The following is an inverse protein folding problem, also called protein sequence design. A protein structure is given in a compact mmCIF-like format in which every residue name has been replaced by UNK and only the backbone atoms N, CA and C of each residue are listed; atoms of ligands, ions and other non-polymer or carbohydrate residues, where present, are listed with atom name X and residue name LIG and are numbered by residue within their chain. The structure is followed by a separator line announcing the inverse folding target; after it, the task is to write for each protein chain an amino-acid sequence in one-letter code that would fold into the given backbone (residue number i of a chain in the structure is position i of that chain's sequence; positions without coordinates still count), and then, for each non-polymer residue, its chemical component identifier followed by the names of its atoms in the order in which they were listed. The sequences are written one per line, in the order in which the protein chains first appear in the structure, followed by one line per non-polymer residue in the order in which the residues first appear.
data_IF_974074376926
#
_entry.id   IF_974074376926
#
_cell.length_a   1.000
_cell.length_b   1.000
_cell.length_c   1.000
_cell.angle_alpha   90.00
_cell.angle_beta   90.00
_cell.angle_gamma   90.00
#
_symmetry.space_group_name_H-M   'P 1'
#
loop_
_entity.id
_entity.type
_entity.pdbx_description
1 polymer ?
#
# COMPACT_ATOMS: atom_id res chain seq x y z
N UNK A 1 -29.85 -14.64 19.34
CA UNK A 1 -29.47 -15.56 17.86
C UNK A 1 -29.52 -16.92 18.74
N UNK A 2 -29.16 -17.25 19.88
CA UNK A 2 -28.78 -18.56 20.40
C UNK A 2 -30.25 -19.39 20.77
N UNK A 3 -31.51 -18.57 20.85
CA UNK A 3 -33.01 -19.31 21.03
C UNK A 3 -33.10 -19.64 19.26
N UNK A 4 -32.74 -18.98 18.54
CA UNK A 4 -33.28 -18.83 17.28
C UNK A 4 -32.09 -20.27 16.57
N UNK A 5 -31.07 -20.00 16.71
CA UNK A 5 -30.39 -21.35 16.31
C UNK A 5 -30.91 -22.65 17.41
N UNK A 6 -31.69 -22.34 18.22
CA UNK A 6 -32.09 -23.92 18.80
C UNK A 6 -33.25 -24.25 17.86
N UNK A 7 -34.24 -23.20 17.82
CA UNK A 7 -35.54 -23.55 17.14
C UNK A 7 -35.05 -23.72 15.57
N UNK A 8 -33.89 -23.37 15.21
CA UNK A 8 -33.37 -23.63 13.61
C UNK A 8 -33.32 -25.35 13.94
N UNK A 9 -32.53 -25.63 14.66
CA UNK A 9 -31.74 -27.12 15.24
C UNK A 9 -32.99 -28.05 15.19
N UNK A 10 -33.99 -27.38 16.27
CA UNK A 10 -35.48 -28.70 15.62
C UNK A 10 -36.18 -28.90 14.90
N UNK A 11 -36.30 -27.57 14.13
CA UNK A 11 -36.67 -27.11 12.97
C UNK A 11 -36.04 -28.31 11.51
N UNK A 12 -34.60 -28.44 11.76
CA UNK A 12 -33.83 -29.04 10.65
C UNK A 12 -34.25 -30.68 11.09
N UNK A 13 -34.14 -31.16 12.66
CA UNK A 13 -34.33 -32.47 12.97
C UNK A 13 -35.46 -32.73 12.65
N UNK A 14 -36.53 -32.15 12.83
CA UNK A 14 -37.52 -32.36 12.54
C UNK A 14 -38.04 -32.76 10.78
N UNK A 15 -37.88 -31.71 10.30
CA UNK A 15 -37.78 -32.15 8.52
C UNK A 15 -37.36 -32.73 8.24
N UNK A 16 -35.89 -33.60 8.55
CA UNK A 16 -35.35 -34.38 8.61
C UNK A 16 -35.90 -36.20 8.56
N UNK A 17 -36.20 -35.75 9.94
CA UNK A 17 -37.19 -36.99 10.34
C UNK A 17 -38.50 -37.18 9.35
N UNK A 18 -39.19 -36.17 8.98
CA UNK A 18 -40.52 -36.48 8.33
C UNK A 18 -39.78 -36.48 7.23
N UNK A 19 -39.13 -36.28 6.15
CA UNK A 19 -38.31 -36.21 4.91
C UNK A 19 -38.22 -37.80 4.98
N UNK A 20 -37.64 -39.07 6.08
CA UNK A 20 -37.10 -39.94 5.88
C UNK A 20 -38.38 -41.15 6.06
N UNK A 21 -38.99 -40.86 6.78
CA UNK A 21 -40.75 -41.16 6.94
C UNK A 21 -41.26 -41.17 5.69
N UNK A 22 -40.95 -40.15 5.14
CA UNK A 22 -42.00 -40.60 3.98
C UNK A 22 -41.63 -40.75 2.78
N UNK A 23 -40.16 -40.37 2.02
CA UNK A 23 -38.73 -41.31 1.04
C UNK A 23 -37.50 -41.40 2.15
N UNK A 24 -37.50 -42.74 2.22
CA UNK A 24 -36.17 -43.34 2.61
C UNK A 24 -34.99 -42.62 2.34
N UNK A 25 -34.71 -42.52 1.19
CA UNK A 25 -32.94 -41.90 0.78
C UNK A 25 -32.80 -40.53 1.41
N UNK A 26 -33.91 -39.98 1.69
CA UNK A 26 -33.54 -38.37 2.74
C UNK A 26 -32.54 -38.56 3.69
N UNK A 27 -32.73 -39.69 4.00
CA UNK A 27 -31.22 -40.53 5.46
C UNK A 27 -30.18 -39.55 4.91
N UNK A 28 -29.79 -39.87 3.32
CA UNK A 28 -28.46 -39.12 3.27
C UNK A 28 -28.41 -37.96 3.84
N UNK A 29 -29.60 -37.15 4.05
CA UNK A 29 -29.34 -35.32 4.37
C UNK A 29 -28.35 -35.52 5.68
N UNK A 30 -28.31 -36.42 6.80
CA UNK A 30 -27.55 -36.62 7.81
C UNK A 30 -26.01 -36.47 7.71
N UNK A 31 -26.19 -36.72 6.65
CA UNK A 31 -24.70 -36.27 6.05
C UNK A 31 -23.95 -35.16 6.25
N UNK A 32 -24.79 -33.92 6.15
CA UNK A 32 -24.46 -32.61 5.83
C UNK A 32 -24.86 -32.10 7.11
N UNK A 33 -26.30 -32.22 7.31
CA UNK A 33 -27.02 -31.69 8.53
C UNK A 33 -26.49 -32.18 9.70
N UNK A 34 -26.22 -33.61 10.25
CA UNK A 34 -25.55 -33.75 11.70
C UNK A 34 -24.83 -32.73 11.77
N UNK A 35 -23.32 -33.05 11.36
CA UNK A 35 -22.00 -31.99 11.23
C UNK A 35 -22.34 -30.62 11.84
N UNK A 36 -22.88 -29.77 11.09
CA UNK A 36 -23.63 -28.48 11.65
C UNK A 36 -24.02 -28.58 12.70
N UNK A 37 -25.17 -29.64 12.83
CA UNK A 37 -25.79 -29.03 14.23
C UNK A 37 -24.90 -29.65 15.63
N UNK A 38 -23.49 -30.91 15.53
CA UNK A 38 -22.98 -30.80 16.25
C UNK A 38 -21.75 -29.85 16.73
N UNK A 39 -21.22 -29.24 15.37
CA UNK A 39 -20.71 -28.04 15.37
C UNK A 39 -21.07 -26.97 16.00
N UNK A 40 -22.59 -26.76 16.11
CA UNK A 40 -23.11 -26.00 16.53
C UNK A 40 -23.38 -25.82 17.70
N UNK A 41 -23.64 -26.89 18.71
CA UNK A 41 -23.59 -27.25 20.03
C UNK A 41 -22.33 -27.08 20.87
N UNK A 42 -21.47 -27.59 19.70
CA UNK A 42 -19.83 -27.65 20.62
C UNK A 42 -19.59 -25.92 20.68
N UNK A 43 -20.47 -24.81 19.63
CA UNK A 43 -19.89 -23.85 19.80
C UNK A 43 -20.31 -22.72 20.99
N UNK A 44 -22.23 -23.56 21.21
CA UNK A 44 -23.16 -23.46 22.10
C UNK A 44 -22.42 -23.44 23.72
N UNK A 45 -21.57 -24.81 23.74
CA UNK A 45 -21.15 -25.03 24.86
C UNK A 45 -19.43 -24.87 25.25
N UNK A 46 -19.00 -24.19 24.71
CA UNK A 46 -17.45 -23.80 24.47
C UNK A 46 -17.55 -22.49 25.33
N UNK A 47 -16.34 -22.03 26.39
CA UNK A 47 -16.40 -21.09 26.77
C UNK A 47 -15.50 -20.26 26.39
N UNK A 48 -14.64 -20.47 25.82
CA UNK A 48 -13.89 -19.72 25.76
C UNK A 48 -13.75 -18.69 24.31
N UNK A 49 -14.62 -18.94 23.03
CA UNK A 49 -15.29 -17.66 21.95
C UNK A 49 -16.54 -16.90 22.03
N UNK A 50 -16.48 -16.04 22.88
CA UNK A 50 -17.99 -15.31 23.19
C UNK A 50 -18.45 -15.24 21.80
N UNK A 51 -18.11 -14.64 20.63
CA UNK A 51 -18.72 -14.34 19.32
C UNK A 51 -19.08 -15.86 19.00
N UNK A 52 -18.71 -17.34 18.94
CA UNK A 52 -19.46 -18.29 18.08
C UNK A 52 -20.07 -18.87 19.27
N UNK A 53 -19.93 -18.77 20.71
CA UNK A 53 -20.99 -19.18 21.60
C UNK A 53 -22.48 -18.14 21.83
N UNK A 54 -22.44 -17.00 20.86
CA UNK A 54 -23.49 -16.17 20.85
C UNK A 54 -24.14 -16.74 19.12
N UNK A 55 -23.39 -16.97 18.74
CA UNK A 55 -23.82 -17.21 17.12
C UNK A 55 -22.97 -18.39 16.75
N UNK A 56 -23.44 -19.69 17.03
CA UNK A 56 -23.16 -20.66 16.61
C UNK A 56 -23.24 -21.48 15.24
N UNK A 57 -21.88 -21.86 14.78
CA UNK A 57 -21.75 -21.93 13.04
C UNK A 57 -21.66 -20.48 12.08
N UNK A 58 -22.65 -19.59 12.46
CA UNK A 58 -22.74 -18.21 11.53
C UNK A 58 -21.21 -17.54 12.02
N UNK A 59 -20.88 -17.72 13.24
CA UNK A 59 -19.69 -16.91 13.93
C UNK A 59 -18.27 -17.50 13.10
N UNK A 60 -18.21 -18.57 12.75
CA UNK A 60 -17.14 -19.00 11.70
C UNK A 60 -16.97 -17.86 10.77
N UNK A 61 -17.82 -17.37 10.14
CA UNK A 61 -17.66 -16.30 8.86
C UNK A 61 -17.07 -15.65 9.10
N UNK A 62 -17.19 -14.93 10.38
CA UNK A 62 -16.35 -13.57 10.56
C UNK A 62 -15.12 -14.27 10.65
N UNK A 63 -14.88 -15.28 11.22
CA UNK A 63 -13.60 -15.01 11.29
C UNK A 63 -12.75 -15.44 9.56
N UNK A 64 -13.27 -16.38 9.10
CA UNK A 64 -13.34 -16.62 7.10
C UNK A 64 -12.91 -15.22 6.56
N UNK A 65 -14.01 -14.60 6.90
CA UNK A 65 -14.16 -12.75 5.99
C UNK A 65 -12.70 -11.86 6.84
N UNK A 66 -12.04 -12.27 8.31
CA UNK A 66 -10.91 -11.42 8.56
C UNK A 66 -9.97 -11.81 8.07
N UNK A 67 -9.77 -13.39 7.65
CA UNK A 67 -8.63 -13.61 7.05
C UNK A 67 -8.39 -13.36 5.28
N UNK A 68 -9.94 -13.13 4.99
CA UNK A 68 -9.89 -12.99 3.59
C UNK A 68 -9.83 -11.33 3.26
N UNK A 69 -10.26 -10.71 4.27
CA UNK A 69 -10.35 -8.98 4.74
C UNK A 69 -9.42 -8.49 3.59
N UNK A 70 -7.26 -8.74 4.21
CA UNK A 70 -6.37 -8.15 3.64
C UNK A 70 -6.43 -8.31 2.45
N UNK A 71 -6.80 -9.40 1.63
CA UNK A 71 -6.50 -9.87 0.31
C UNK A 71 -7.54 -8.90 -0.85
N UNK A 72 -8.87 -8.73 -0.39
CA UNK A 72 -10.04 -8.15 -0.50
C UNK A 72 -9.70 -6.46 -0.66
N UNK A 73 -9.28 -5.98 0.34
CA UNK A 73 -8.89 -4.74 0.73
C UNK A 73 -8.05 -4.21 -0.70
N UNK A 74 -6.96 -5.13 -1.11
CA UNK A 74 -5.92 -4.43 -1.23
C UNK A 74 -6.18 -4.83 -2.72
N UNK A 75 -6.60 -5.68 -3.48
CA UNK A 75 -7.20 -6.00 -4.52
C UNK A 75 -8.42 -5.12 -5.37
N UNK A 76 -9.14 -4.58 -4.38
CA UNK A 76 -10.60 -4.19 -4.59
C UNK A 76 -10.59 -2.96 -4.49
N UNK A 77 -10.40 -2.52 -3.45
CA UNK A 77 -10.56 -1.25 -2.05
C UNK A 77 -9.57 -0.28 -2.52
N UNK A 78 -8.47 -1.36 -2.37
CA UNK A 78 -6.68 -0.15 -2.28
C UNK A 78 -6.81 0.79 -3.57
N UNK A 79 -6.50 2.25 -3.21
CA UNK A 79 -6.36 3.24 -4.58
C UNK A 79 -5.40 2.78 -5.03
N UNK A 80 -5.27 3.49 -6.41
CA UNK A 80 -3.42 2.64 -6.88
C UNK A 80 -2.62 3.56 -5.98
N UNK A 81 -2.78 4.73 -5.18
CA UNK A 81 -1.96 5.12 -4.73
C UNK A 81 -1.55 5.19 -2.63
N UNK A 82 -2.71 4.95 -2.29
CA UNK A 82 -2.44 4.89 -0.65
C UNK A 82 -1.62 3.82 -0.12
N UNK A 83 -1.13 2.47 -0.92
CA UNK A 83 -0.54 1.18 -0.49
C UNK A 83 0.60 1.59 0.41
N UNK A 84 0.66 0.94 1.63
CA UNK A 84 1.76 0.79 2.05
C UNK A 84 2.05 -0.72 2.23
N UNK A 85 3.92 -1.04 2.39
CA UNK A 85 5.14 0.08 1.99
C UNK A 85 4.94 0.56 0.59
N UNK A 86 4.33 -0.04 -0.38
CA UNK A 86 4.19 0.25 -1.91
C UNK A 86 2.36 0.29 -2.26
N UNK A 87 2.37 1.41 -2.70
CA UNK A 87 1.43 1.42 -3.81
C UNK A 87 1.16 -0.02 -4.96
N UNK A 88 -0.32 0.64 -5.20
CA UNK A 88 -0.60 -0.32 -6.21
C UNK A 88 -0.05 0.21 -7.61
N UNK A 89 0.70 1.24 -8.04
CA UNK A 89 1.12 2.14 -9.57
C UNK A 89 2.45 1.38 -8.78
N UNK A 90 3.79 1.53 -8.13
CA UNK A 90 4.63 1.13 -7.61
C UNK A 90 5.55 -0.55 -7.77
N UNK A 91 4.22 -1.19 -7.52
CA UNK A 91 4.17 -2.83 -7.10
C UNK A 91 3.77 -3.01 -9.04
N UNK A 92 2.68 -2.51 -9.32
CA UNK A 92 2.42 -2.60 -11.05
C UNK A 92 3.83 -2.20 -12.06
N UNK A 93 4.09 -1.51 -11.92
CA UNK A 93 5.86 -1.06 -12.53
C UNK A 93 6.68 -2.18 -12.12
N UNK A 94 6.98 -2.22 -11.24
CA UNK A 94 7.90 -3.77 -10.95
C UNK A 94 7.61 -5.06 -11.57
N UNK A 95 6.11 -4.95 -11.34
CA UNK A 95 5.54 -6.37 -12.33
C UNK A 95 5.80 -6.35 -13.49
N UNK A 96 5.57 -5.19 -14.50
CA UNK A 96 5.59 -4.88 -15.50
C UNK A 96 7.52 -5.27 -16.08
N UNK A 97 8.17 -4.39 -15.47
CA UNK A 97 9.76 -4.58 -15.97
C UNK A 97 10.12 -6.04 -15.34
N UNK A 98 9.91 -6.58 -14.22
CA UNK A 98 10.29 -7.92 -13.96
C UNK A 98 9.54 -8.85 -15.24
N UNK A 99 8.48 -8.44 -16.09
CA UNK A 99 7.76 -9.45 -17.61
C UNK A 99 8.23 -8.83 -18.34
N UNK A 100 9.50 -7.92 -18.65
CA UNK A 100 9.69 -7.58 -19.85
C UNK A 100 8.85 -7.02 -20.69
N UNK A 101 7.81 -6.19 -20.22
CA UNK A 101 6.42 -5.86 -20.48
C UNK A 101 6.41 -4.25 -20.71
N UNK A 102 5.71 -3.23 -21.42
CA UNK A 102 6.07 -2.09 -21.48
C UNK A 102 5.91 -1.64 -20.29
N UNK A 103 6.37 -0.62 -19.73
CA UNK A 103 6.03 0.10 -18.21
C UNK A 103 5.89 1.42 -18.69
N UNK A 104 5.73 1.87 -19.77
CA UNK A 104 5.18 3.47 -19.68
C UNK A 104 3.67 3.71 -19.70
N UNK A 105 3.53 4.57 -18.48
CA UNK A 105 1.97 4.87 -18.54
C UNK A 105 2.14 6.68 -19.29
N UNK A 106 0.46 6.95 -19.91
CA UNK A 106 0.36 8.03 -20.17
C UNK A 106 0.46 9.13 -18.97
N UNK A 107 0.71 10.08 -19.72
CA UNK A 107 1.15 11.52 -19.20
C UNK A 107 -0.15 12.33 -18.35
N UNK A 108 0.12 12.52 -16.58
CA UNK A 108 -1.22 12.80 -15.57
C UNK A 108 -0.94 12.23 -14.64
N UNK A 109 -1.39 13.59 -13.91
CA UNK A 109 -1.00 13.23 -12.22
C UNK A 109 -2.03 12.24 -11.58
N UNK A 110 -1.97 11.40 -10.81
CA UNK A 110 -2.72 10.66 -10.10
C UNK A 110 -3.04 11.18 -8.86
N UNK A 111 -1.88 11.84 -8.10
CA UNK A 111 -1.58 12.81 -7.08
C UNK A 111 -2.56 13.68 -6.49
N UNK A 112 -2.81 13.87 -5.44
CA UNK A 112 -3.66 15.03 -5.05
C UNK A 112 -3.16 16.27 -5.13
N UNK A 113 -3.09 16.97 -6.07
CA UNK A 113 -2.24 17.97 -5.86
C UNK A 113 -2.95 19.16 -4.67
N UNK A 114 -4.13 18.88 -4.24
CA UNK A 114 -4.99 19.78 -3.39
C UNK A 114 -4.67 19.32 -1.60
N UNK A 115 -3.86 18.43 -1.58
CA UNK A 115 -3.46 17.93 -0.65
C UNK A 115 -2.69 18.79 0.26
N UNK A 116 -3.28 19.07 1.79
CA UNK A 116 -2.19 19.04 2.92
C UNK A 116 -0.89 18.90 3.02
N UNK A 117 -0.15 20.30 2.29
CA UNK A 117 1.62 19.50 2.53
C UNK A 117 2.05 18.98 0.71
N UNK A 118 1.22 19.34 -0.19
CA UNK A 118 1.33 19.27 -1.51
C UNK A 118 2.00 20.73 -1.88
N UNK A 119 3.49 20.83 -2.42
CA UNK A 119 4.02 22.21 -2.63
C UNK A 119 4.29 21.99 -4.49
N UNK A 120 3.99 23.34 -4.49
CA UNK A 120 3.92 23.68 -6.47
C UNK A 120 4.92 25.24 -6.63
N UNK A 121 5.92 25.08 -7.44
CA UNK A 121 6.34 26.39 -7.96
C UNK A 121 5.74 27.00 -8.84
N UNK A 122 5.01 28.15 -8.52
CA UNK A 122 4.04 28.78 -10.18
C UNK A 122 5.61 29.36 -10.82
N UNK A 123 5.21 29.50 -12.21
CA UNK A 123 6.88 30.41 -13.33
C UNK A 123 6.30 31.70 -12.90
N UNK A 124 6.88 32.35 -13.12
CA UNK A 124 6.42 33.97 -12.95
C UNK A 124 7.00 34.80 -14.52
N UNK A 125 5.58 35.13 -14.73
CA UNK A 125 5.88 35.88 -15.75
C UNK A 125 6.63 36.77 -16.02
N UNK A 126 7.40 37.89 -14.76
CA UNK A 126 7.88 38.86 -14.49
C UNK A 126 9.40 38.11 -14.00
N UNK A 127 9.99 38.06 -15.34
CA UNK A 127 11.79 37.60 -15.21
C UNK A 127 12.50 39.34 -14.31
N UNK A 128 13.27 38.39 -13.47
CA UNK A 128 13.87 39.78 -12.50
C UNK A 128 15.58 39.33 -12.98
N UNK A 129 16.04 40.53 -13.47
CA UNK A 129 17.70 40.36 -13.51
C UNK A 129 18.35 39.98 -12.09
N UNK A 130 18.78 38.99 -12.18
CA UNK A 130 19.78 38.17 -11.19
C UNK A 130 21.26 38.33 -11.13
N UNK A 131 21.95 38.80 -10.23
CA UNK A 131 23.15 39.07 -10.19
C UNK A 131 23.69 37.65 -9.46
N UNK A 132 24.70 37.11 -10.30
CA UNK A 132 25.36 36.08 -9.54
C UNK A 132 25.97 35.76 -8.72
N UNK A 133 26.05 36.85 -7.92
CA UNK A 133 27.11 37.15 -7.10
C UNK A 133 26.17 36.99 -5.63
N UNK A 134 24.81 37.44 -5.86
CA UNK A 134 23.90 37.63 -4.71
C UNK A 134 23.58 36.05 -4.88
N UNK A 135 23.75 34.97 -5.49
CA UNK A 135 23.11 34.09 -5.15
C UNK A 135 24.04 33.09 -4.78
N UNK A 136 24.77 33.69 -3.59
CA UNK A 136 25.64 32.77 -2.71
C UNK A 136 25.57 33.30 -1.33
N UNK A 137 25.61 31.70 0.05
CA UNK A 137 25.84 32.00 0.61
C UNK A 137 27.19 31.38 1.48
N UNK A 138 27.61 32.18 2.63
CA UNK A 138 29.03 32.00 3.13
C UNK A 138 28.25 30.98 4.36
N UNK A 139 29.36 29.35 4.46
CA UNK A 139 29.08 28.24 4.94
C UNK A 139 30.03 28.45 6.16
N UNK A 140 29.88 28.13 7.52
CA UNK A 140 30.65 28.28 8.74
C UNK A 140 30.01 28.93 9.67
N UNK A 141 29.87 28.42 10.98
CA UNK A 141 29.64 29.08 12.22
C UNK A 141 30.64 29.68 12.60
N UNK A 142 30.73 30.55 14.12
CA UNK A 142 31.52 30.65 14.87
C UNK A 142 33.20 30.09 14.81
N UNK A 143 32.62 28.63 15.56
CA UNK A 143 33.74 27.37 15.56
C UNK A 143 34.24 27.02 14.06
N UNK A 144 33.94 27.80 13.16
CA UNK A 144 33.95 27.12 11.62
C UNK A 144 35.74 27.94 11.19
N UNK A 145 36.82 26.85 11.42
CA UNK A 145 38.33 27.28 11.29
C UNK A 145 38.34 27.84 9.47
N UNK A 146 37.40 27.14 8.94
CA UNK A 146 36.94 27.87 7.21
C UNK A 146 36.08 27.89 6.51
N UNK A 147 35.58 28.88 6.81
CA UNK A 147 34.48 29.45 6.26
C UNK A 147 34.51 29.28 5.28
N UNK A 148 33.50 29.28 3.68
CA UNK A 148 33.71 29.44 2.58
C UNK A 148 32.32 29.80 1.70
N UNK A 149 32.28 30.67 0.78
CA UNK A 149 31.28 30.73 -0.10
C UNK A 149 31.25 29.76 -1.13
N UNK A 150 29.76 29.45 -0.76
CA UNK A 150 29.23 28.57 -1.59
C UNK A 150 27.70 29.37 -2.61
N UNK A 151 28.13 28.54 -3.65
CA UNK A 151 26.56 29.33 -4.93
C UNK A 151 25.40 28.48 -4.14
N UNK A 152 24.45 28.77 -4.23
CA UNK A 152 22.98 28.53 -3.61
C UNK A 152 22.62 27.02 -4.45
N UNK A 153 22.82 27.18 -6.06
CA UNK A 153 22.52 26.02 -7.17
C UNK A 153 23.99 25.20 -7.07
N UNK A 154 23.95 24.17 -7.07
CA UNK A 154 25.06 23.53 -7.27
C UNK A 154 24.93 21.75 -7.73
N UNK A 155 26.07 21.29 -8.64
CA UNK A 155 25.80 20.18 -9.71
C UNK A 155 25.54 19.08 -8.35
N UNK A 156 25.07 18.35 -8.60
CA UNK A 156 24.54 17.17 -7.64
C UNK A 156 25.51 15.74 -8.01
N UNK A 157 25.45 14.89 -6.51
CA UNK A 157 26.19 14.19 -6.98
C UNK A 157 25.49 12.87 -7.82
N UNK A 158 26.55 12.65 -8.86
CA UNK A 158 26.59 11.48 -10.16
C UNK A 158 27.19 10.63 -10.19
N UNK A 159 26.94 9.09 -10.02
CA UNK A 159 27.92 8.40 -10.17
C UNK A 159 29.08 8.51 -11.19
N UNK A 160 30.21 8.35 -11.02
CA UNK A 160 31.49 8.60 -12.00
C UNK A 160 31.00 7.35 -13.15
N UNK A 161 30.29 5.97 -12.72
CA UNK A 161 29.94 4.98 -13.39
C UNK A 161 28.60 5.05 -14.71
N UNK A 162 27.82 6.35 -13.99
CA UNK A 162 26.64 6.46 -14.61
C UNK A 162 27.17 7.52 -15.67
N UNK A 163 27.69 7.74 -15.46
CA UNK A 163 28.34 9.45 -16.44
C UNK A 163 29.26 9.31 -17.45
N UNK A 164 29.47 9.39 -18.73
CA UNK A 164 30.62 9.39 -19.44
C UNK A 164 31.70 10.21 -19.12
N UNK A 165 32.88 9.98 -19.21
CA UNK A 165 33.95 10.79 -19.26
C UNK A 165 33.76 12.11 -19.41
N UNK A 166 33.21 12.01 -20.59
CA UNK A 166 33.27 13.65 -21.10
C UNK A 166 32.29 14.41 -20.49
N UNK A 167 30.88 13.56 -20.39
CA UNK A 167 30.31 14.36 -19.52
C UNK A 167 30.49 14.96 -18.19
N UNK A 168 31.66 14.36 -17.35
CA UNK A 168 32.01 14.61 -16.00
C UNK A 168 33.16 16.10 -15.91
N UNK A 169 33.64 15.44 -17.52
CA UNK A 169 34.85 16.35 -17.64
C UNK A 169 34.10 18.28 -18.11
N UNK A 170 32.90 18.18 -18.79
CA UNK A 170 32.17 19.17 -18.90
C UNK A 170 31.37 19.60 -17.62
N UNK A 171 30.76 18.92 -16.99
CA UNK A 171 30.21 19.65 -15.63
C UNK A 171 31.47 20.38 -14.64
N UNK A 172 32.47 19.48 -14.61
CA UNK A 172 33.69 20.00 -13.74
C UNK A 172 33.99 21.46 -14.35
N UNK A 173 33.93 21.20 -15.69
CA UNK A 173 34.60 22.77 -16.18
C UNK A 173 33.43 23.81 -16.06
N UNK A 174 32.61 23.58 -16.52
CA UNK A 174 31.34 24.52 -16.41
C UNK A 174 31.47 24.64 -14.83
N UNK A 175 31.59 24.16 -13.62
CA UNK A 175 31.51 24.24 -12.52
C UNK A 175 32.48 25.19 -11.84
N UNK A 176 33.90 25.09 -12.49
CA UNK A 176 34.83 25.58 -12.25
C UNK A 176 34.53 26.95 -12.79
N UNK A 177 34.25 27.21 -14.18
CA UNK A 177 33.72 28.60 -14.71
C UNK A 177 32.79 29.56 -14.43
N UNK A 178 31.49 28.81 -13.64
CA UNK A 178 30.61 29.64 -12.87
C UNK A 178 30.82 29.65 -11.21
N UNK A 179 31.88 29.23 -11.02
CA UNK A 179 32.41 29.07 -9.50
C UNK A 179 31.22 28.69 -8.48
N UNK A 180 30.94 27.82 -9.15
CA UNK A 180 29.88 26.84 -7.95
C UNK A 180 30.67 25.35 -7.91
N UNK A 181 30.24 24.75 -6.87
CA UNK A 181 30.45 23.10 -6.18
C UNK A 181 29.94 21.92 -7.66
N UNK A 182 30.70 20.96 -7.92
CA UNK A 182 30.34 19.89 -8.57
C UNK A 182 30.50 18.77 -7.71
N UNK A 183 29.35 18.08 -7.19
CA UNK A 183 29.33 16.67 -6.27
C UNK A 183 30.10 15.44 -7.02
N UNK A 184 31.01 14.76 -6.78
CA UNK A 184 31.89 13.93 -7.52
C UNK A 184 30.86 12.79 -7.34
N UNK A 185 29.79 12.53 -6.40
CA UNK A 185 28.92 11.21 -6.08
C UNK A 185 30.30 10.81 -4.91
N UNK A 186 29.53 9.07 -5.40
CA UNK A 186 30.08 8.19 -4.60
C UNK A 186 31.87 7.67 -5.55
#
# INVERSE_FOLDING_TARGET
MRHLFIYFNVLAITGVVVGQYLYPPTAWAWLFVAPILILGWYDMLQKNHTILRNFPVLGHFRFLFELIRPEIYQYFVESDTDGVPFDRDTRSLVYQRAKDVRDTVPFGTKENVYEVGYEWVNHSMAPVHNAPEDMRVTIGGPDCTQPYSASLLNISAMSYGALSKNAILALSAGAKQGNFAHNTGE
#
